data_IF_763719001733
#
_entry.id   IF_763719001733
#
_cell.length_a   1.000
_cell.length_b   1.000
_cell.length_c   1.000
_cell.angle_alpha   90.00
_cell.angle_beta   90.00
_cell.angle_gamma   90.00
#
_symmetry.space_group_name_H-M   'P 1'
#
loop_
_entity.id
_entity.type
_entity.pdbx_description
1 polymer ?
#
# COMPACT_ATOMS: atom_id res chain seq x y z
N UNK A 1 -16.87 73.44 30.05
CA UNK A 1 -15.82 72.72 29.40
C UNK A 1 -15.09 71.53 29.98
N UNK A 2 -15.97 70.86 30.80
CA UNK A 2 -15.20 69.49 31.09
C UNK A 2 -16.41 68.08 30.92
N UNK A 3 -17.57 68.32 29.93
CA UNK A 3 -17.95 67.35 29.72
C UNK A 3 -17.86 66.61 28.50
N UNK A 4 -17.36 67.34 27.44
CA UNK A 4 -17.34 67.16 26.54
C UNK A 4 -15.53 65.96 26.03
N UNK A 5 -15.02 66.47 26.99
CA UNK A 5 -13.54 65.57 26.88
C UNK A 5 -13.61 64.30 27.40
N UNK A 6 -14.90 63.87 28.37
CA UNK A 6 -14.84 62.80 28.85
C UNK A 6 -15.81 61.75 27.51
N UNK A 7 -16.29 62.20 26.88
CA UNK A 7 -17.68 61.67 25.87
C UNK A 7 -16.57 61.10 24.69
N UNK A 8 -15.13 61.96 24.42
CA UNK A 8 -14.73 61.69 23.43
C UNK A 8 -13.27 60.39 23.70
N UNK A 9 -12.91 60.28 25.09
CA UNK A 9 -12.32 59.68 25.92
C UNK A 9 -13.13 57.96 26.01
N UNK A 10 -14.44 58.23 26.09
CA UNK A 10 -15.50 56.92 26.10
C UNK A 10 -15.09 56.19 24.67
N UNK A 11 -15.51 57.15 23.52
CA UNK A 11 -15.96 56.74 22.61
C UNK A 11 -14.19 56.75 21.82
N UNK A 12 -12.99 56.90 22.03
CA UNK A 12 -11.41 56.80 21.30
C UNK A 12 -11.32 55.06 22.62
N UNK A 13 -11.74 55.33 23.69
CA UNK A 13 -11.46 53.20 23.89
C UNK A 13 -12.34 52.28 23.95
N UNK A 14 -12.88 52.29 23.06
CA UNK A 14 -14.46 51.69 22.54
C UNK A 14 -13.79 51.50 20.99
N UNK A 15 -13.54 51.99 20.23
CA UNK A 15 -13.07 52.20 19.27
C UNK A 15 -11.55 51.70 18.92
N UNK A 16 -10.59 51.42 19.98
CA UNK A 16 -9.54 51.09 20.73
C UNK A 16 -9.59 49.28 20.85
N UNK A 17 -10.65 48.91 21.66
CA UNK A 17 -11.39 47.88 21.76
C UNK A 17 -11.85 46.94 20.79
N UNK A 18 -12.16 47.69 20.06
CA UNK A 18 -12.39 46.89 18.36
C UNK A 18 -11.92 46.55 17.58
N UNK A 19 -10.94 47.61 17.53
CA UNK A 19 -9.43 47.54 16.33
C UNK A 19 -8.53 46.17 17.13
N UNK A 20 -8.72 46.65 18.26
CA UNK A 20 -7.79 44.87 19.01
C UNK A 20 -8.46 43.88 18.87
N UNK A 21 -9.54 43.49 19.23
CA UNK A 21 -10.48 42.38 18.86
C UNK A 21 -10.15 41.94 17.13
N UNK A 22 -10.28 43.27 16.27
CA UNK A 22 -10.29 42.94 14.80
C UNK A 22 -9.19 42.10 14.54
N UNK A 23 -8.06 42.42 15.14
CA UNK A 23 -6.62 42.44 14.93
C UNK A 23 -5.96 40.80 15.22
N UNK A 24 -7.09 40.67 16.64
CA UNK A 24 -6.79 39.42 17.42
C UNK A 24 -7.49 38.24 16.20
N UNK A 25 -8.81 38.66 15.84
CA UNK A 25 -9.57 37.72 14.54
C UNK A 25 -8.46 37.29 13.56
N UNK A 26 -7.63 38.68 13.29
CA UNK A 26 -6.83 38.40 11.75
C UNK A 26 -5.82 37.63 12.40
N UNK A 27 -5.17 37.07 13.15
CA UNK A 27 -3.86 36.70 13.59
C UNK A 27 -4.89 35.02 13.97
N UNK A 28 -6.16 34.84 14.31
CA UNK A 28 -6.24 33.80 14.48
C UNK A 28 -6.79 32.63 13.31
N UNK A 29 -7.37 33.95 12.54
CA UNK A 29 -7.59 33.30 10.60
C UNK A 29 -6.29 32.56 10.15
N UNK A 30 -4.88 33.97 10.29
CA UNK A 30 -3.83 33.62 9.42
C UNK A 30 -3.15 32.32 10.09
N UNK A 31 -2.89 31.89 11.59
CA UNK A 31 -2.58 30.96 12.23
C UNK A 31 -3.51 30.10 11.43
N UNK A 32 -4.76 29.59 11.37
CA UNK A 32 -5.19 29.05 11.18
C UNK A 32 -5.25 27.97 9.38
N UNK A 33 -4.67 29.17 8.64
CA UNK A 33 -4.25 28.92 7.46
C UNK A 33 -2.66 28.22 7.33
N UNK A 34 -1.83 28.46 7.97
CA UNK A 34 -0.76 28.47 8.23
C UNK A 34 -0.52 26.49 8.92
N UNK A 35 -1.86 25.85 9.55
CA UNK A 35 -1.85 25.22 9.99
C UNK A 35 -2.10 23.93 9.28
N UNK A 36 -2.97 24.50 8.10
CA UNK A 36 -3.31 23.53 6.74
C UNK A 36 -2.42 23.14 6.08
N UNK A 37 -2.11 24.40 5.52
CA UNK A 37 -0.46 24.15 4.61
C UNK A 37 0.44 23.29 4.98
N UNK A 38 0.53 23.48 6.67
CA UNK A 38 1.73 22.82 7.06
C UNK A 38 1.34 20.89 6.58
N UNK A 39 0.38 20.80 7.32
CA UNK A 39 -0.09 19.47 7.39
C UNK A 39 -0.27 18.70 5.58
N UNK A 40 -0.39 19.82 5.04
CA UNK A 40 -0.38 19.06 3.70
C UNK A 40 0.98 18.82 2.82
N UNK A 41 1.78 19.59 3.10
CA UNK A 41 3.32 19.90 2.86
C UNK A 41 4.44 18.08 3.85
N UNK A 42 3.68 18.16 5.19
CA UNK A 42 4.04 16.84 5.63
C UNK A 42 3.73 15.69 5.00
N UNK A 43 2.16 16.11 4.27
CA UNK A 43 1.45 14.39 3.03
C UNK A 43 2.11 13.91 2.11
N UNK A 44 3.28 15.17 1.25
CA UNK A 44 3.71 14.93 0.32
C UNK A 44 5.34 14.79 0.48
N UNK A 45 6.25 15.34 1.65
CA UNK A 45 7.27 15.18 1.74
C UNK A 45 7.72 13.94 2.13
N UNK A 46 6.67 12.51 2.05
CA UNK A 46 7.49 11.02 2.83
C UNK A 46 7.60 9.94 1.72
N UNK A 47 7.11 10.37 0.31
CA UNK A 47 7.06 9.36 -0.84
C UNK A 47 8.35 8.96 -1.72
N UNK A 48 9.21 8.86 -0.88
CA UNK A 48 10.86 8.46 -1.73
C UNK A 48 9.99 7.71 -2.95
N UNK A 49 10.53 8.20 -4.44
CA UNK A 49 10.10 7.20 -5.38
C UNK A 49 10.92 5.48 -5.27
N UNK A 50 11.33 5.35 -4.67
CA UNK A 50 12.29 4.22 -4.22
C UNK A 50 11.02 3.47 -3.80
N UNK A 51 10.53 1.94 -4.19
CA UNK A 51 9.74 1.35 -2.68
C UNK A 51 10.39 0.78 -2.16
N UNK A 52 9.88 0.72 -0.87
CA UNK A 52 10.44 0.14 0.45
C UNK A 52 10.78 -0.78 0.44
N UNK A 53 10.25 -1.95 -0.82
CA UNK A 53 10.67 -3.22 -1.36
C UNK A 53 10.47 -3.53 -2.01
N UNK A 54 11.13 -4.20 -2.50
CA UNK A 54 11.75 -4.44 -4.55
C UNK A 54 10.35 -6.07 -4.39
N UNK A 55 9.93 -5.77 -5.28
CA UNK A 55 9.15 -6.74 -5.23
C UNK A 55 8.87 -7.16 -6.84
N UNK A 56 8.31 -8.28 -7.42
CA UNK A 56 8.50 -8.64 -8.98
C UNK A 56 6.85 -8.02 -9.09
N UNK A 57 6.85 -8.14 -10.32
CA UNK A 57 5.20 -7.40 -10.56
C UNK A 57 4.20 -8.84 -10.68
N UNK A 58 2.61 -7.97 -9.69
CA UNK A 58 1.75 -8.79 -9.43
C UNK A 58 1.75 -9.94 -10.66
N UNK A 59 1.19 -10.82 -10.38
CA UNK A 59 1.06 -12.23 -11.08
C UNK A 59 -0.49 -11.74 -11.83
N UNK A 60 -0.85 -11.08 -12.80
CA UNK A 60 -1.73 -10.79 -13.03
C UNK A 60 -1.73 -12.16 -14.62
N UNK A 61 -2.99 -12.24 -15.05
CA UNK A 61 -3.33 -13.09 -16.20
C UNK A 61 -3.26 -12.16 -17.39
N UNK A 62 -2.60 -12.91 -18.15
CA UNK A 62 -2.02 -12.22 -19.89
C UNK A 62 -3.28 -10.95 -20.19
N UNK A 63 -2.84 -10.18 -20.71
CA UNK A 63 -3.99 -9.11 -21.18
C UNK A 63 -5.27 -8.64 -20.62
N UNK A 64 -4.77 -9.04 -18.94
CA UNK A 64 -6.13 -8.40 -17.86
C UNK A 64 -5.53 -7.32 -17.74
N UNK A 65 -4.47 -6.85 -17.18
CA UNK A 65 -3.87 -4.96 -16.72
C UNK A 65 -3.23 -4.75 -18.09
N UNK A 66 -3.43 -3.16 -17.74
CA UNK A 66 -4.49 -2.31 -17.42
C UNK A 66 -5.70 -2.68 -17.48
N UNK A 67 -6.62 -2.55 -16.49
CA UNK A 67 -8.04 -2.90 -15.90
C UNK A 67 -8.35 -1.43 -17.08
N UNK A 68 -8.19 -0.66 -16.97
CA UNK A 68 -8.53 0.62 -17.96
C UNK A 68 -8.70 0.68 -19.41
N UNK A 69 -8.30 -0.53 -19.98
CA UNK A 69 -8.40 -0.98 -21.14
C UNK A 69 -9.83 -1.27 -21.40
N UNK A 70 -10.65 -1.84 -20.56
CA UNK A 70 -11.80 -1.94 -20.62
C UNK A 70 -12.58 -1.13 -19.60
N UNK A 71 -12.30 -0.09 -18.53
CA UNK A 71 -12.74 0.64 -17.69
C UNK A 71 -12.67 2.17 -17.45
N UNK A 72 -11.84 2.37 -18.89
CA UNK A 72 -12.12 3.98 -19.28
C UNK A 72 -13.18 4.41 -19.43
N UNK A 73 -13.95 5.65 -18.87
CA UNK A 73 -14.72 6.43 -18.92
C UNK A 73 -16.24 5.79 -18.91
N UNK A 74 -15.72 4.48 -17.86
CA UNK A 74 -16.64 4.20 -17.10
C UNK A 74 -17.66 4.89 -15.78
N UNK A 75 -19.21 4.97 -15.80
CA UNK A 75 -19.12 5.72 -14.28
C UNK A 75 -18.91 4.45 -12.98
N UNK A 76 -18.50 5.28 -11.94
CA UNK A 76 -18.04 4.73 -10.72
C UNK A 76 -19.50 3.81 -10.35
N UNK A 77 -20.19 2.95 -10.49
CA UNK A 77 -20.87 2.73 -9.60
C UNK A 77 -20.54 2.12 -7.72
N UNK A 78 -20.22 2.52 -6.93
CA UNK A 78 -20.34 2.15 -5.56
C UNK A 78 -20.62 0.84 -5.13
N UNK A 79 -21.77 0.46 -5.33
CA UNK A 79 -22.89 0.10 -4.46
C UNK A 79 -22.28 -1.59 -4.88
N UNK A 80 -22.74 -2.32 -3.69
CA UNK A 80 -22.84 -3.71 -3.64
C UNK A 80 -23.82 -4.35 -4.50
N UNK A 81 -23.49 -5.55 -5.14
CA UNK A 81 -24.18 -5.75 -6.48
C UNK A 81 -23.64 -7.56 -6.72
N UNK A 82 -24.81 -7.69 -7.18
CA UNK A 82 -24.02 -9.20 -8.28
C UNK A 82 -23.35 -8.08 -9.66
N UNK A 83 -22.47 -8.97 -9.93
CA UNK A 83 -21.45 -8.85 -10.71
C UNK A 83 -22.00 -10.01 -12.51
N UNK A 84 -22.47 -9.12 -13.15
CA UNK A 84 -22.40 -9.99 -14.56
C UNK A 84 -21.07 -9.89 -15.41
N UNK A 85 -20.37 -9.37 -14.73
CA UNK A 85 -18.83 -9.08 -15.44
C UNK A 85 -17.97 -10.43 -14.40
N UNK A 86 -16.58 -10.65 -14.49
CA UNK A 86 -15.61 -10.93 -13.28
C UNK A 86 -16.14 -12.18 -12.77
N UNK A 87 -17.39 -13.09 -13.19
CA UNK A 87 -17.94 -14.23 -12.60
C UNK A 87 -17.83 -15.16 -11.76
N UNK A 88 -16.28 -15.52 -12.49
CA UNK A 88 -15.13 -16.49 -11.91
C UNK A 88 -14.63 -15.88 -10.41
N UNK A 89 -14.71 -14.86 -10.13
CA UNK A 89 -13.69 -13.82 -9.12
C UNK A 89 -15.16 -13.74 -8.19
N UNK A 90 -16.25 -13.55 -8.94
CA UNK A 90 -17.14 -13.33 -7.67
C UNK A 90 -17.81 -14.31 -7.41
N UNK A 91 -18.32 -15.58 -7.90
CA UNK A 91 -18.63 -16.79 -7.63
C UNK A 91 -17.53 -17.27 -6.21
N UNK A 92 -16.01 -17.49 -6.76
CA UNK A 92 -15.29 -17.99 -5.95
C UNK A 92 -14.78 -17.28 -4.77
N UNK A 93 -15.57 -15.95 -4.45
CA UNK A 93 -14.41 -14.67 -3.53
C UNK A 93 -15.19 -15.37 -1.90
N UNK A 94 -14.39 -15.71 -1.47
CA UNK A 94 -14.17 -16.05 0.17
C UNK A 94 -13.10 -15.42 1.05
N UNK A 95 -13.03 -13.89 0.49
CA UNK A 95 -12.22 -13.37 1.72
C UNK A 95 -12.58 -12.27 2.92
N UNK A 96 -13.60 -13.01 3.68
CA UNK A 96 -14.69 -12.27 4.66
C UNK A 96 -15.87 -11.60 3.88
N UNK A 97 -16.03 -12.48 3.19
CA UNK A 97 -17.62 -12.05 2.28
C UNK A 97 -18.71 -11.08 2.60
N UNK A 98 -18.83 -11.77 3.83
CA UNK A 98 -20.09 -11.13 4.80
C UNK A 98 -19.55 -9.54 5.12
N UNK A 99 -18.73 -9.17 5.23
CA UNK A 99 -17.82 -7.93 6.02
C UNK A 99 -17.87 -6.98 4.33
N UNK A 100 -17.08 -7.79 3.69
CA UNK A 100 -16.30 -7.46 2.41
C UNK A 100 -16.85 -7.63 1.47
N UNK A 101 -16.37 -6.57 0.16
CA UNK A 101 -16.44 -7.17 -1.46
C UNK A 101 -15.65 -6.25 -1.97
N UNK A 102 -15.62 -6.25 -3.42
CA UNK A 102 -14.69 -5.94 -4.26
C UNK A 102 -14.20 -4.48 -4.50
N UNK A 103 -15.07 -3.50 -3.68
CA UNK A 103 -14.58 -1.92 -3.75
C UNK A 103 -14.45 -1.97 -2.47
N UNK A 104 -13.97 -2.94 -1.35
CA UNK A 104 -12.98 -2.42 -0.06
C UNK A 104 -11.98 -2.53 -0.59
N UNK A 105 -11.52 -3.18 -1.52
CA UNK A 105 -9.98 -3.04 -1.57
C UNK A 105 -9.74 -2.90 -3.00
N UNK A 106 -10.60 -2.52 -4.72
CA UNK A 106 -10.52 -2.12 -5.57
C UNK A 106 -11.11 -0.64 -5.51
N UNK A 107 -10.23 0.33 -6.51
CA UNK A 107 -10.87 1.76 -6.68
C UNK A 107 -11.69 2.06 -7.68
N UNK A 108 -12.99 2.40 -7.73
CA UNK A 108 -14.38 2.51 -8.28
C UNK A 108 -13.89 3.71 -9.43
N UNK A 109 -13.41 4.29 -9.42
CA UNK A 109 -12.96 5.41 -9.66
C UNK A 109 -11.78 4.98 -11.20
N UNK A 110 -10.54 4.19 -10.46
CA UNK A 110 -9.49 3.83 -11.26
C UNK A 110 -8.80 2.88 -10.76
N UNK A 111 -9.47 1.67 -11.72
CA UNK A 111 -9.65 -0.02 -11.61
C UNK A 111 -7.96 0.01 -11.63
N UNK A 112 -7.01 0.77 -12.20
CA UNK A 112 -5.12 0.37 -11.69
C UNK A 112 -4.40 0.53 -11.10
N UNK A 113 -5.42 0.93 -9.80
CA UNK A 113 -4.82 0.81 -8.49
C UNK A 113 -5.86 0.43 -7.46
N UNK A 114 -5.24 -0.29 -6.18
CA UNK A 114 -5.93 -0.49 -4.86
C UNK A 114 -6.29 0.51 -4.22
N UNK A 115 -7.57 0.13 -3.18
CA UNK A 115 -7.78 1.72 -2.34
C UNK A 115 -7.52 0.67 -0.91
N UNK A 116 -6.83 1.78 0.05
CA UNK A 116 -6.80 1.50 1.98
C UNK A 116 -8.53 1.76 2.53
N UNK A 117 -8.34 1.42 3.72
CA UNK A 117 -9.56 1.62 4.37
C UNK A 117 -10.04 3.27 4.57
N UNK A 118 -8.70 3.57 4.69
CA UNK A 118 -8.71 5.22 4.95
C UNK A 118 -8.49 5.98 3.13
N UNK A 119 -8.68 5.37 2.39
CA UNK A 119 -9.03 5.64 0.74
C UNK A 119 -7.72 5.80 0.07
N UNK A 120 -6.74 5.87 0.92
CA UNK A 120 -5.76 5.66 -0.13
C UNK A 120 -5.22 5.26 -1.13
N UNK A 121 -4.94 5.78 -2.04
CA UNK A 121 -4.90 4.76 -3.40
C UNK A 121 -3.56 4.10 -3.15
N UNK A 122 -3.34 2.92 -3.47
CA UNK A 122 -2.34 1.66 -3.73
C UNK A 122 -1.73 1.15 -4.66
N UNK A 123 -0.60 1.26 -5.07
CA UNK A 123 -0.64 0.18 -6.20
C UNK A 123 -0.33 -1.20 -6.10
N UNK A 124 -0.61 -1.82 -7.18
CA UNK A 124 -1.08 -3.17 -7.28
C UNK A 124 0.90 -3.79 -6.59
N UNK A 125 1.55 -2.97 -6.90
CA UNK A 125 2.93 -3.36 -6.67
C UNK A 125 3.08 -3.30 -4.93
N UNK A 126 2.64 -2.37 -4.36
CA UNK A 126 2.27 -2.31 -3.00
C UNK A 126 1.63 -3.05 -1.99
N UNK A 127 0.75 -4.32 -2.73
CA UNK A 127 -0.25 -4.50 -2.25
C UNK A 127 -0.40 -4.84 -1.03
N UNK A 128 1.21 -5.37 -0.37
CA UNK A 128 1.25 -5.82 1.21
C UNK A 128 0.56 -5.09 2.14
N UNK A 129 0.56 -3.39 1.63
CA UNK A 129 0.09 -2.56 2.30
C UNK A 129 -1.24 -2.59 2.62
N UNK A 130 -2.38 -3.17 1.78
CA UNK A 130 -3.48 -3.06 1.50
C UNK A 130 -3.90 -4.67 2.95
N UNK A 131 -2.89 -5.83 2.49
CA UNK A 131 -2.86 -6.94 3.39
C UNK A 131 -2.86 -6.78 4.28
N UNK A 132 -1.46 -5.80 5.06
CA UNK A 132 -1.13 -5.32 6.39
C UNK A 132 -2.15 -4.41 7.36
N UNK A 133 -3.31 -4.18 6.42
CA UNK A 133 -4.32 -3.36 7.19
C UNK A 133 -4.97 -4.33 8.31
N UNK A 134 -5.27 -5.27 7.88
CA UNK A 134 -5.92 -6.54 8.57
C UNK A 134 -5.20 -7.98 8.85
N UNK A 135 -4.19 -7.80 8.72
CA UNK A 135 -3.06 -8.54 8.81
C UNK A 135 -1.52 -8.17 9.32
N UNK A 136 -2.15 -7.47 10.02
CA UNK A 136 -0.77 -6.97 10.47
C UNK A 136 0.44 -7.37 11.19
N UNK A 137 0.58 -8.69 11.78
CA UNK A 137 1.36 -9.47 12.39
C UNK A 137 2.12 -10.46 11.28
N UNK A 138 1.34 -10.93 10.05
CA UNK A 138 1.81 -11.51 9.25
C UNK A 138 2.43 -10.44 8.10
N UNK A 139 2.17 -9.21 8.02
CA UNK A 139 2.60 -8.23 7.36
C UNK A 139 4.04 -8.12 8.09
N UNK A 140 3.76 -7.71 9.63
CA UNK A 140 5.51 -7.47 10.11
C UNK A 140 6.13 -8.47 9.70
N UNK A 141 6.29 -10.24 9.55
CA UNK A 141 6.96 -10.98 9.56
C UNK A 141 7.50 -10.74 8.37
N UNK A 142 6.27 -10.60 7.20
CA UNK A 142 7.25 -10.29 5.99
C UNK A 142 7.96 -9.67 5.88
N UNK A 143 8.09 -8.13 6.15
CA UNK A 143 8.63 -7.33 6.28
C UNK A 143 10.07 -8.08 7.04
N UNK A 144 10.20 -8.23 8.04
CA UNK A 144 11.49 -9.16 7.84
C UNK A 144 11.57 -10.47 7.65
N UNK A 145 10.93 -11.56 6.68
CA UNK A 145 11.51 -12.01 6.25
C UNK A 145 11.65 -13.55 7.05
N UNK A 146 10.42 -13.36 8.04
CA UNK A 146 10.09 -15.06 8.93
C UNK A 146 8.57 -15.64 7.86
N UNK A 147 7.79 -14.61 7.32
CA UNK A 147 6.87 -15.11 6.36
C UNK A 147 6.91 -14.55 4.94
N UNK A 148 7.00 -15.47 3.95
CA UNK A 148 7.05 -15.44 2.74
C UNK A 148 8.39 -15.47 2.44
N UNK A 149 8.41 -15.54 0.97
CA UNK A 149 9.82 -16.02 0.17
C UNK A 149 10.37 -14.75 -0.05
N UNK A 150 11.69 -14.91 -0.11
CA UNK A 150 12.60 -13.71 -0.28
C UNK A 150 13.99 -14.56 -1.39
N UNK A 151 13.81 -13.62 -2.69
CA UNK A 151 15.15 -14.41 -3.48
C UNK A 151 16.14 -12.89 -3.64
N UNK A 152 17.03 -13.44 -4.39
CA UNK A 152 18.71 -12.86 -4.55
C UNK A 152 19.34 -12.73 -4.24
N UNK A 153 20.91 -12.05 -4.03
CA UNK A 153 22.29 -12.76 -3.65
C UNK A 153 22.24 -12.80 -1.90
N UNK A 154 23.12 -13.84 -1.59
CA UNK A 154 23.13 -14.00 -0.22
C UNK A 154 24.03 -12.27 0.37
N UNK A 155 24.68 -11.84 -0.56
CA UNK A 155 25.65 -10.65 -0.27
C UNK A 155 24.75 -9.41 -0.88
N UNK A 156 24.02 -9.35 -1.03
CA UNK A 156 23.16 -8.28 -2.76
C UNK A 156 21.36 -7.56 -2.06
N UNK A 157 20.91 -7.09 -2.35
CA UNK A 157 19.41 -7.21 -3.01
C UNK A 157 18.91 -8.17 -3.40
N UNK A 158 17.19 -8.38 -2.23
CA UNK A 158 16.80 -9.20 -1.82
C UNK A 158 15.38 -8.83 -2.68
N UNK A 159 14.69 -9.57 -3.30
CA UNK A 159 13.79 -9.32 -3.82
C UNK A 159 12.39 -10.25 -2.97
N UNK A 160 11.75 -9.25 -2.43
CA UNK A 160 10.30 -9.78 -1.58
C UNK A 160 9.29 -10.35 -2.97
N UNK A 161 8.56 -11.57 -2.42
CA UNK A 161 7.15 -11.67 -2.93
C UNK A 161 6.50 -11.30 -2.25
N UNK A 162 5.12 -10.76 -2.97
CA UNK A 162 4.29 -10.91 -2.91
C UNK A 162 2.84 -11.47 -1.97
N UNK A 163 2.11 -10.74 -1.00
CA UNK A 163 1.31 -11.89 -0.66
C UNK A 163 0.04 -12.56 -1.67
N UNK A 164 0.01 -12.05 -2.82
CA UNK A 164 -0.52 -12.32 -3.83
C UNK A 164 0.48 -13.42 -5.24
N UNK A 165 1.37 -13.96 -5.06
CA UNK A 165 2.03 -14.07 -5.68
C UNK A 165 2.16 -15.91 -4.88
N UNK A 166 1.40 -16.45 -3.51
CA UNK A 166 1.44 -17.43 -2.77
C UNK A 166 -0.14 -17.44 -2.59
N UNK A 167 -0.83 -16.70 -1.99
CA UNK A 167 -2.08 -16.65 -1.59
C UNK A 167 -3.45 -15.73 -3.05
N UNK A 168 -4.01 -16.17 -3.25
CA UNK A 168 -5.41 -15.48 -3.84
C UNK A 168 -5.95 -14.49 -3.13
N UNK A 169 -5.82 -13.20 -3.86
CA UNK A 169 -6.61 -12.15 -2.60
C UNK A 169 -8.17 -12.28 -2.48
N UNK A 170 -8.57 -13.45 -3.45
CA UNK A 170 -10.42 -13.12 -3.21
C UNK A 170 -10.60 -15.16 -2.54
N UNK A 171 -9.91 -15.71 -2.64
CA UNK A 171 -10.21 -16.84 -1.99
C UNK A 171 -8.86 -17.45 -1.57
N UNK A 172 -7.79 -16.94 0.10
CA UNK A 172 -6.72 -16.92 0.48
C UNK A 172 -6.07 -18.42 0.87
N UNK A 173 -7.21 -19.52 1.54
CA UNK A 173 -6.82 -20.35 1.58
C UNK A 173 -6.03 -21.09 0.95
N UNK A 174 -5.17 -21.57 0.95
CA UNK A 174 -4.13 -22.90 0.56
C UNK A 174 -4.86 -24.11 0.60
N UNK A 175 -3.95 -24.27 -0.55
CA UNK A 175 -4.82 -26.05 -0.95
C UNK A 175 -3.74 -26.61 0.18
N UNK A 176 -4.04 -27.67 0.87
CA UNK A 176 -3.23 -28.57 1.45
C UNK A 176 -1.93 -28.87 1.00
N UNK A 177 -0.91 -28.71 1.33
CA UNK A 177 0.45 -29.07 0.70
C UNK A 177 0.48 -30.42 0.70
N UNK A 178 1.07 -31.51 -0.02
CA UNK A 178 1.66 -32.46 0.61
C UNK A 178 2.55 -32.32 1.04
N UNK A 179 2.97 -33.05 2.06
CA UNK A 179 4.58 -33.18 2.69
C UNK A 179 5.40 -33.58 1.85
N UNK A 180 6.39 -32.99 1.37
CA UNK A 180 7.75 -33.33 0.82
C UNK A 180 8.26 -34.96 1.30
N UNK A 181 8.85 -35.72 0.36
CA UNK A 181 9.52 -37.28 1.36
C UNK A 181 10.52 -36.61 2.49
N UNK A 182 10.90 -37.55 3.37
CA UNK A 182 11.66 -37.06 3.93
C UNK A 182 13.73 -37.07 3.40
N UNK A 183 14.26 -36.45 3.88
CA UNK A 183 15.62 -36.15 3.21
C UNK A 183 16.14 -38.22 3.03
N UNK A 184 16.90 -37.75 1.80
CA UNK A 184 17.64 -39.49 2.15
C UNK A 184 19.05 -39.34 2.73
N UNK A 185 18.94 -40.53 3.51
CA UNK A 185 20.11 -40.69 4.75
C UNK A 185 21.39 -40.47 4.05
N UNK A 186 22.43 -40.04 3.98
CA UNK A 186 23.55 -40.04 3.48
C UNK A 186 23.79 -41.37 2.83
N UNK A 187 23.82 -41.89 3.34
CA UNK A 187 24.06 -43.79 2.62
C UNK A 187 23.43 -43.84 1.00
N UNK A 188 22.44 -42.69 0.88
CA UNK A 188 21.21 -43.31 0.23
C UNK A 188 21.56 -41.95 -1.13
N UNK A 189 22.49 -40.90 -0.52
CA UNK A 189 22.88 -40.26 -1.69
C UNK A 189 23.85 -40.73 -2.95
N UNK A 190 23.36 -40.72 -3.95
CA UNK A 190 23.88 -41.24 -4.97
C UNK A 190 24.53 -39.36 -5.64
N UNK A 191 25.73 -39.43 -5.35
CA UNK A 191 26.18 -38.43 -5.55
C UNK A 191 27.10 -38.51 -7.17
N UNK A 192 26.18 -37.76 -8.09
CA UNK A 192 26.27 -37.94 -9.44
C UNK A 192 28.15 -37.15 -9.76
N UNK A 193 29.06 -37.71 -9.96
CA UNK A 193 30.56 -37.25 -9.95
C UNK A 193 30.41 -36.11 -11.28
N UNK A 194 30.28 -35.23 -11.49
CA UNK A 194 30.34 -34.46 -12.70
C UNK A 194 31.59 -34.68 -13.12
N UNK A 195 32.15 -34.75 -14.89
CA UNK A 195 32.92 -35.24 -15.72
C UNK A 195 34.19 -33.80 -15.18
N UNK A 196 35.23 -34.55 -15.27
CA UNK A 196 36.16 -33.02 -14.60
C UNK A 196 36.01 -32.02 -15.76
N UNK A 197 35.85 -32.14 -16.87
CA UNK A 197 35.58 -30.90 -17.64
C UNK A 197 34.49 -30.69 -18.05
N UNK A 198 33.51 -30.84 -16.87
CA UNK A 198 32.69 -29.88 -16.53
C UNK A 198 32.44 -29.27 -15.09
N UNK A 199 33.41 -29.13 -14.40
CA UNK A 199 33.80 -28.45 -13.11
C UNK A 199 34.17 -27.45 -13.18
N UNK A 200 33.44 -26.24 -13.27
CA UNK A 200 34.04 -24.97 -13.16
C UNK A 200 35.59 -24.36 -12.76
N UNK A 201 36.26 -24.18 -12.97
CA UNK A 201 37.72 -23.57 -12.74
C UNK A 201 37.27 -22.54 -11.82
N UNK A 202 36.39 -21.74 -11.60
CA UNK A 202 36.38 -21.02 -10.99
C UNK A 202 34.69 -20.95 -10.85
N UNK A 203 34.15 -21.53 -9.50
CA UNK A 203 32.76 -21.85 -9.62
C UNK A 203 31.76 -20.50 -9.22
N UNK A 204 32.72 -19.13 -8.84
CA UNK A 204 32.33 -17.89 -8.93
C UNK A 204 32.13 -16.98 -9.63
N UNK A 205 32.60 -17.65 -10.85
CA UNK A 205 32.66 -16.68 -11.92
C UNK A 205 33.98 -15.81 -11.71
N UNK A 206 34.67 -15.13 -12.84
CA UNK A 206 35.26 -13.58 -12.51
C UNK A 206 34.56 -12.48 -11.54
N UNK A 207 34.93 -12.11 -10.38
CA UNK A 207 33.75 -11.52 -10.32
C UNK A 207 34.63 -10.09 -10.21
N UNK A 208 34.18 -8.62 -11.46
CA UNK A 208 34.48 -7.82 -12.43
C UNK A 208 33.85 -6.79 -10.91
#
# INVERSE_FOLDING_TARGET
MRLTTIFYAKEYVKIHKVILYIIFLLIILSLSHVSEEVIAQESEAGKSDIPEFFVPPPPFSEGIFPCSQCHEGMEANPERRELSFHTEIAEGFNHAKEQRWCLDCHNANNRDVLRSASGQLISFKESYYLCGQCHGTIFRDWKVGVHGRRTGMWNGGKEYRLCVHCHSPHWPKFKPLKPMPPPLKPKEIKYRKLPKDKIPLNPLGDIK
#
